data_IF_197534694286
#
_entry.id   IF_197534694286
#
_cell.length_a   1.000
_cell.length_b   1.000
_cell.length_c   1.000
_cell.angle_alpha   90.00
_cell.angle_beta   90.00
_cell.angle_gamma   90.00
#
_symmetry.space_group_name_H-M   'P 1'
#
loop_
_entity.id
_entity.type
_entity.pdbx_description
1 polymer ?
#
# COMPACT_ATOMS: atom_id res chain seq x y z
N UNK A 1 15.23 5.21 24.62
CA UNK A 1 15.72 5.52 25.90
C UNK A 1 16.65 6.22 26.35
N UNK A 2 16.75 6.93 27.33
CA UNK A 2 17.29 8.30 27.60
C UNK A 2 19.18 7.94 27.43
N UNK A 3 19.81 8.54 26.68
CA UNK A 3 21.14 8.71 26.71
C UNK A 3 22.26 9.16 27.80
N UNK A 4 22.26 8.44 28.79
CA UNK A 4 23.20 8.81 29.90
C UNK A 4 24.25 9.40 30.06
N UNK A 5 24.95 10.29 29.52
CA UNK A 5 26.50 10.71 29.01
C UNK A 5 27.30 10.72 30.72
N UNK A 6 28.00 9.84 31.08
CA UNK A 6 29.14 9.95 32.13
C UNK A 6 29.70 10.70 31.68
N UNK A 7 30.32 11.32 33.12
CA UNK A 7 31.30 12.71 33.01
C UNK A 7 32.32 11.64 33.31
N UNK A 8 33.53 12.31 33.07
CA UNK A 8 35.26 11.43 32.56
C UNK A 8 35.40 11.12 34.71
N UNK A 9 35.13 11.53 35.69
CA UNK A 9 35.21 11.14 36.85
C UNK A 9 34.72 10.02 36.71
N UNK A 10 33.30 9.38 36.26
CA UNK A 10 32.65 8.30 36.10
C UNK A 10 33.33 7.07 34.92
N UNK A 11 34.40 7.55 34.01
CA UNK A 11 34.68 6.71 33.16
C UNK A 11 36.41 6.22 33.80
N UNK A 12 36.67 7.22 34.89
CA UNK A 12 37.59 6.99 34.85
C UNK A 12 37.98 6.16 36.19
N UNK A 13 36.74 6.24 36.80
CA UNK A 13 36.04 5.00 38.07
C UNK A 13 35.86 3.80 37.33
N UNK A 14 35.26 3.40 36.57
CA UNK A 14 35.25 2.19 35.63
C UNK A 14 36.39 1.56 35.23
N UNK A 15 37.39 2.50 35.01
CA UNK A 15 38.71 2.30 34.16
C UNK A 15 39.89 1.36 35.65
N UNK A 16 39.84 2.49 36.68
CA UNK A 16 40.08 1.91 37.71
C UNK A 16 39.40 0.40 38.47
N UNK A 17 38.63 0.38 38.61
CA UNK A 17 37.36 -1.02 38.65
C UNK A 17 38.33 -1.63 38.21
N UNK A 18 38.22 -1.90 36.85
CA UNK A 18 38.55 -2.99 35.66
C UNK A 18 39.48 -3.29 35.85
N UNK A 19 40.65 -2.67 35.85
CA UNK A 19 42.63 -2.61 36.17
C UNK A 19 42.56 -3.43 36.97
N UNK A 20 41.72 -3.26 38.25
CA UNK A 20 41.91 -4.13 39.40
C UNK A 20 41.28 -5.85 39.52
N UNK A 21 40.32 -5.96 38.52
CA UNK A 21 39.53 -6.87 38.23
C UNK A 21 40.31 -8.03 37.73
N UNK A 22 41.17 -7.82 36.66
CA UNK A 22 41.28 -8.34 35.26
C UNK A 22 42.82 -8.68 35.15
N UNK A 23 43.70 -8.12 36.24
CA UNK A 23 44.64 -8.64 36.19
C UNK A 23 46.11 -8.44 34.44
N UNK A 24 46.88 -8.94 35.35
CA UNK A 24 48.36 -8.87 33.65
C UNK A 24 48.47 -8.84 32.18
N UNK A 25 46.99 -9.50 32.00
CA UNK A 25 46.70 -9.64 30.19
C UNK A 25 45.74 -8.31 29.51
N UNK A 26 45.61 -7.57 29.85
CA UNK A 26 44.82 -6.08 29.57
C UNK A 26 45.94 -5.12 29.26
N UNK A 27 47.15 -5.21 28.95
CA UNK A 27 47.77 -4.02 28.11
C UNK A 27 47.03 -3.94 26.69
N UNK A 28 47.01 -4.85 25.83
CA UNK A 28 46.09 -4.73 24.58
C UNK A 28 44.56 -4.60 24.08
N UNK A 29 43.64 -4.74 25.58
CA UNK A 29 42.82 -3.75 25.04
C UNK A 29 42.23 -3.01 25.72
N UNK A 30 43.13 -1.69 26.56
CA UNK A 30 43.22 -0.89 26.89
C UNK A 30 43.59 0.18 25.93
N UNK A 31 44.27 0.16 25.19
CA UNK A 31 45.02 0.70 24.06
C UNK A 31 44.20 1.19 22.91
N UNK A 32 43.78 -0.21 22.67
CA UNK A 32 42.25 -0.28 21.57
C UNK A 32 41.54 0.47 21.87
N UNK A 33 40.85 0.67 23.46
CA UNK A 33 39.66 1.76 23.65
C UNK A 33 40.20 2.88 23.75
N UNK A 34 41.64 3.20 24.54
CA UNK A 34 41.89 4.76 24.31
C UNK A 34 41.91 4.89 23.27
N UNK A 35 41.87 4.71 21.52
CA UNK A 35 42.13 4.97 20.89
C UNK A 35 40.81 5.45 19.95
N UNK A 36 39.82 4.82 20.85
CA UNK A 36 38.34 5.24 20.03
C UNK A 36 37.59 6.40 20.83
N UNK A 37 38.63 6.48 21.95
CA UNK A 37 37.51 7.73 23.16
C UNK A 37 38.47 8.90 22.74
N UNK A 38 39.75 8.97 21.73
CA UNK A 38 40.43 10.53 21.84
C UNK A 38 40.31 10.78 20.24
N UNK A 39 39.49 10.99 20.01
CA UNK A 39 39.04 11.64 18.28
C UNK A 39 38.51 13.02 18.73
N UNK A 40 39.16 13.93 19.31
CA UNK A 40 38.37 15.54 19.66
C UNK A 40 38.68 16.28 17.95
N UNK A 41 37.18 16.81 17.88
CA UNK A 41 37.45 17.68 16.89
C UNK A 41 38.09 19.01 17.12
N UNK A 42 38.65 19.77 16.30
CA UNK A 42 38.59 21.24 16.09
C UNK A 42 37.50 21.85 15.06
N UNK A 43 36.99 22.75 15.70
CA UNK A 43 36.07 23.38 15.18
C UNK A 43 36.56 24.44 14.00
N UNK A 44 36.17 24.88 13.19
CA UNK A 44 36.35 26.01 12.80
C UNK A 44 34.74 26.42 12.54
N UNK A 45 33.97 27.15 13.34
CA UNK A 45 32.71 28.47 13.35
C UNK A 45 32.93 29.38 11.99
N UNK A 46 32.55 28.64 10.84
CA UNK A 46 32.19 29.74 9.74
C UNK A 46 30.32 29.85 9.43
N UNK A 47 29.82 31.18 10.16
CA UNK A 47 28.24 31.44 10.41
C UNK A 47 27.71 30.83 9.20
N UNK A 48 26.78 30.13 8.93
CA UNK A 48 26.19 30.05 8.04
C UNK A 48 24.78 30.74 7.68
N UNK A 49 24.55 30.54 5.91
CA UNK A 49 23.53 31.03 5.35
C UNK A 49 22.55 29.97 5.00
N UNK A 50 21.33 30.13 5.65
CA UNK A 50 20.74 28.71 5.50
C UNK A 50 19.89 28.16 4.87
N UNK A 51 20.23 28.35 3.39
CA UNK A 51 19.43 27.44 2.11
C UNK A 51 20.00 26.92 1.58
N UNK A 52 21.05 26.14 1.71
CA UNK A 52 21.64 25.08 1.09
C UNK A 52 22.33 23.66 2.17
N UNK A 53 21.50 22.90 2.20
CA UNK A 53 21.70 22.01 2.67
C UNK A 53 22.56 21.26 1.66
N UNK A 54 23.50 20.65 1.85
CA UNK A 54 24.48 19.86 0.57
C UNK A 54 25.35 19.32 1.76
N UNK A 55 25.17 18.09 1.51
CA UNK A 55 25.20 16.70 2.33
C UNK A 55 27.01 16.73 2.92
N UNK A 56 27.41 16.74 4.20
CA UNK A 56 28.46 16.83 4.62
C UNK A 56 29.46 15.57 5.11
N UNK A 57 29.09 14.42 3.88
CA UNK A 57 29.90 13.39 3.95
C UNK A 57 30.72 13.37 2.29
N UNK A 58 30.68 14.58 1.71
CA UNK A 58 31.72 14.37 0.83
C UNK A 58 33.24 15.01 1.13
N UNK A 59 33.98 14.26 2.13
CA UNK A 59 35.34 14.76 1.96
C UNK A 59 35.85 13.49 1.16
N UNK A 60 36.13 13.84 -0.42
CA UNK A 60 37.22 13.60 -1.15
C UNK A 60 37.50 14.36 -1.73
N UNK A 61 39.01 14.84 -1.04
CA UNK A 61 39.77 15.63 -1.93
C UNK A 61 39.51 16.74 -3.08
N UNK A 62 38.50 16.83 -3.24
CA UNK A 62 38.54 17.60 -4.41
C UNK A 62 37.62 19.18 -4.00
N UNK A 63 38.32 20.44 -4.04
CA UNK A 63 37.96 21.39 -4.16
C UNK A 63 37.10 22.01 -5.12
N UNK A 64 35.59 22.33 -4.38
CA UNK A 64 35.00 23.28 -6.05
C UNK A 64 35.73 24.27 -7.04
N UNK A 65 35.63 23.49 -8.35
CA UNK A 65 36.25 24.52 -9.16
C UNK A 65 37.90 24.12 -9.69
N UNK A 66 38.02 22.56 -9.42
CA UNK A 66 39.42 21.81 -9.17
C UNK A 66 39.16 20.59 -10.52
N UNK A 67 39.93 21.19 -11.72
CA UNK A 67 40.34 20.74 -13.14
C UNK A 67 39.94 18.68 -12.70
N UNK A 68 39.19 18.10 -12.67
CA UNK A 68 39.09 16.65 -12.37
C UNK A 68 39.48 16.41 -13.69
N UNK A 69 41.01 15.54 -14.04
CA UNK A 69 41.35 14.94 -14.90
C UNK A 69 41.08 13.47 -14.72
N UNK A 70 39.84 12.82 -15.25
CA UNK A 70 39.45 11.61 -15.58
C UNK A 70 40.49 10.27 -15.67
N UNK A 71 41.60 10.78 -17.00
CA UNK A 71 42.25 9.68 -16.94
C UNK A 71 43.64 9.57 -16.10
N UNK A 72 43.71 10.76 -15.00
CA UNK A 72 44.73 10.67 -14.46
C UNK A 72 43.88 9.46 -12.72
N UNK A 73 43.23 9.87 -12.59
CA UNK A 73 42.34 9.07 -11.57
C UNK A 73 42.08 7.57 -12.00
N UNK A 74 41.97 7.37 -13.54
CA UNK A 74 41.65 6.25 -14.33
C UNK A 74 42.85 5.44 -14.34
N UNK A 75 43.62 6.24 -14.23
CA UNK A 75 45.44 5.56 -13.95
C UNK A 75 46.07 5.26 -12.62
N UNK A 76 45.60 5.68 -11.72
CA UNK A 76 45.28 5.41 -10.33
C UNK A 76 45.22 4.74 -10.07
N UNK A 77 44.44 4.06 -10.67
CA UNK A 77 43.87 2.70 -10.02
C UNK A 77 43.38 1.87 -8.94
N UNK A 78 43.23 3.25 -8.17
CA UNK A 78 42.58 3.27 -7.11
C UNK A 78 40.58 3.70 -7.03
N UNK A 79 39.99 2.30 -6.53
CA UNK A 79 38.26 2.39 -6.62
C UNK A 79 38.15 3.74 -5.49
N UNK A 80 38.81 3.84 -4.51
CA UNK A 80 38.07 5.12 -3.54
C UNK A 80 37.64 6.01 -4.26
N UNK A 81 39.35 6.78 -4.99
CA UNK A 81 39.26 7.92 -5.63
C UNK A 81 38.18 8.13 -7.21
N UNK A 82 38.34 6.70 -7.70
CA UNK A 82 37.50 7.13 -8.89
C UNK A 82 35.96 7.10 -8.30
N UNK A 83 34.95 6.09 -6.91
CA UNK A 83 33.73 6.27 -6.57
C UNK A 83 33.56 7.89 -6.25
N UNK A 84 34.52 8.61 -5.56
CA UNK A 84 34.81 9.87 -4.98
C UNK A 84 34.21 11.04 -5.88
N UNK A 85 35.11 10.90 -7.31
CA UNK A 85 35.15 11.18 -8.29
C UNK A 85 33.42 11.75 -9.48
N UNK A 86 32.60 10.52 -8.80
CA UNK A 86 31.32 10.31 -9.61
C UNK A 86 30.32 11.62 -9.29
N UNK A 87 30.01 11.91 -7.58
CA UNK A 87 29.60 12.70 -7.48
C UNK A 87 29.72 13.96 -8.17
N UNK A 88 31.17 14.66 -8.15
CA UNK A 88 31.55 16.01 -8.53
C UNK A 88 31.20 16.01 -10.21
N UNK A 89 31.51 14.75 -10.70
CA UNK A 89 31.16 14.52 -12.25
C UNK A 89 29.80 14.97 -12.79
N UNK A 90 28.79 14.14 -11.56
CA UNK A 90 27.25 14.34 -12.14
C UNK A 90 26.56 15.85 -12.16
N UNK A 91 27.27 16.25 -11.19
CA UNK A 91 27.22 17.93 -10.90
C UNK A 91 27.46 19.08 -12.36
N UNK A 92 28.21 18.20 -13.19
CA UNK A 92 28.92 18.61 -14.71
C UNK A 92 27.73 18.15 -16.01
N UNK A 93 27.06 18.85 -16.35
CA UNK A 93 26.18 18.52 -17.47
C UNK A 93 26.84 18.21 -18.95
N UNK A 94 27.74 18.82 -18.90
CA UNK A 94 28.91 19.15 -20.32
C UNK A 94 29.84 17.99 -20.27
N UNK A 95 29.84 17.02 -18.74
CA UNK A 95 30.96 15.75 -18.54
C UNK A 95 30.38 14.71 -18.49
N UNK A 96 29.65 14.32 -19.27
CA UNK A 96 28.56 13.29 -19.68
C UNK A 96 29.29 12.19 -20.39
N UNK A 97 30.79 12.27 -21.21
CA UNK A 97 31.56 11.65 -21.53
C UNK A 97 32.46 10.65 -20.55
N UNK A 98 33.01 11.61 -19.95
CA UNK A 98 33.71 11.62 -18.05
C UNK A 98 32.89 11.13 -17.52
N UNK A 99 32.05 11.48 -17.01
CA UNK A 99 31.19 10.29 -16.23
C UNK A 99 30.67 8.94 -16.59
N UNK A 100 30.72 8.76 -17.76
CA UNK A 100 30.47 7.47 -18.50
C UNK A 100 31.55 6.27 -18.28
N UNK A 101 32.94 6.86 -18.92
CA UNK A 101 34.23 6.01 -18.85
C UNK A 101 34.65 5.87 -17.48
N UNK A 102 34.02 7.37 -16.51
CA UNK A 102 34.66 6.85 -14.81
C UNK A 102 33.88 5.64 -14.70
N UNK A 103 32.56 5.54 -14.95
CA UNK A 103 31.27 3.83 -14.26
C UNK A 103 31.86 3.18 -14.89
N UNK A 104 33.01 3.06 -16.37
CA UNK A 104 32.68 2.21 -17.33
C UNK A 104 34.33 1.58 -16.10
N UNK A 105 35.32 2.32 -16.25
CA UNK A 105 36.40 1.88 -15.39
C UNK A 105 35.96 1.49 -13.60
N UNK A 106 35.25 1.81 -13.00
CA UNK A 106 34.82 1.26 -11.62
C UNK A 106 34.26 0.18 -11.72
N UNK A 107 33.19 -0.19 -13.19
CA UNK A 107 32.49 -1.53 -13.90
C UNK A 107 33.53 -2.73 -14.19
N UNK A 108 34.51 -2.54 -14.83
CA UNK A 108 35.80 -3.25 -14.86
C UNK A 108 37.00 -3.45 -13.82
N UNK A 109 37.08 -2.68 -13.09
CA UNK A 109 37.89 -2.78 -11.51
C UNK A 109 38.29 -4.22 -11.28
N UNK A 110 39.49 -4.54 -10.84
CA UNK A 110 39.73 -6.43 -11.43
C UNK A 110 39.17 -6.61 -9.12
N UNK A 111 38.91 -5.40 -7.84
CA UNK A 111 38.37 -5.80 -6.94
C UNK A 111 37.19 -4.68 -6.64
N UNK A 112 36.50 -4.68 -7.78
CA UNK A 112 35.35 -4.49 -7.33
C UNK A 112 33.98 -5.30 -6.78
N UNK A 113 33.23 -4.81 -5.98
CA UNK A 113 32.10 -5.85 -4.98
C UNK A 113 31.01 -5.39 -5.44
N UNK A 114 30.02 -6.08 -5.21
CA UNK A 114 28.29 -5.48 -5.37
C UNK A 114 28.30 -4.15 -4.63
N UNK A 115 28.84 -4.16 -3.40
CA UNK A 115 28.35 -2.65 -2.37
C UNK A 115 28.51 -1.39 -3.17
N UNK A 116 30.31 -1.72 -3.60
CA UNK A 116 30.83 -0.39 -4.24
C UNK A 116 30.40 -0.10 -5.65
N UNK A 117 29.24 -1.27 -6.33
CA UNK A 117 28.85 -0.61 -7.23
C UNK A 117 27.18 0.05 -6.81
N UNK A 118 26.60 -0.55 -5.80
CA UNK A 118 25.76 0.31 -4.98
C UNK A 118 25.94 1.74 -5.00
N UNK A 119 27.08 1.64 -4.31
CA UNK A 119 27.68 3.06 -3.60
C UNK A 119 28.15 4.04 -4.97
N UNK A 120 28.55 3.55 -5.75
CA UNK A 120 28.47 4.36 -7.39
C UNK A 120 27.06 4.94 -7.73
N UNK A 121 26.11 3.89 -7.35
CA UNK A 121 24.64 3.93 -7.82
C UNK A 121 23.77 5.09 -7.18
N UNK A 122 24.35 5.20 -5.91
CA UNK A 122 24.13 6.04 -4.83
C UNK A 122 24.57 7.37 -5.40
N UNK A 123 25.69 7.72 -6.09
CA UNK A 123 26.12 9.15 -6.43
C UNK A 123 25.76 9.47 -7.78
N UNK A 124 25.30 8.42 -8.89
CA UNK A 124 24.31 8.58 -10.28
C UNK A 124 23.02 8.35 -10.16
N UNK A 125 22.44 8.65 -9.17
CA UNK A 125 20.57 8.54 -9.01
C UNK A 125 20.11 9.26 -9.57
N UNK A 126 21.02 10.69 -10.25
CA UNK A 126 19.97 11.31 -11.05
C UNK A 126 20.14 11.17 -12.74
N UNK A 127 21.32 10.17 -13.42
CA UNK A 127 21.55 10.14 -14.27
C UNK A 127 20.71 8.96 -14.73
N UNK A 128 19.70 8.56 -15.86
CA UNK A 128 19.13 7.55 -15.81
C UNK A 128 20.13 6.26 -16.29
N UNK A 129 20.69 6.83 -17.68
CA UNK A 129 21.84 6.34 -18.35
C UNK A 129 22.66 4.94 -17.74
N UNK A 130 23.42 6.04 -16.81
CA UNK A 130 24.55 5.43 -15.65
C UNK A 130 23.70 4.21 -14.63
N UNK A 131 22.46 4.89 -14.30
CA UNK A 131 21.82 3.69 -13.43
C UNK A 131 21.45 2.47 -13.62
N UNK A 132 21.32 2.61 -15.42
CA UNK A 132 20.77 1.33 -16.03
C UNK A 132 22.59 0.54 -15.98
N UNK A 133 23.25 1.30 -16.20
CA UNK A 133 24.50 0.65 -16.68
C UNK A 133 25.10 -0.14 -14.83
N UNK A 134 25.60 0.65 -14.26
CA UNK A 134 24.97 -0.35 -12.71
C UNK A 134 24.25 -1.23 -12.84
N UNK A 135 23.26 -0.72 -12.36
CA UNK A 135 22.35 -1.92 -12.33
C UNK A 135 22.37 -3.55 -13.09
N UNK A 136 22.62 -3.20 -14.24
CA UNK A 136 22.81 -4.70 -15.15
C UNK A 136 24.25 -5.35 -14.28
N UNK A 137 25.17 -4.84 -13.83
CA UNK A 137 26.33 -5.14 -13.03
C UNK A 137 26.17 -6.14 -11.92
N UNK A 138 25.00 -4.95 -11.00
CA UNK A 138 24.34 -5.45 -9.99
C UNK A 138 23.73 -6.96 -9.95
N UNK A 139 22.90 -7.09 -10.90
CA UNK A 139 22.14 -8.30 -11.23
C UNK A 139 23.01 -9.49 -11.34
N UNK A 140 23.87 -8.87 -12.31
CA UNK A 140 25.72 -10.11 -12.80
C UNK A 140 25.88 -11.05 -11.92
N UNK A 141 25.91 -9.75 -10.65
CA UNK A 141 26.50 -10.35 -9.71
C UNK A 141 26.17 -11.33 -8.47
N UNK A 142 24.52 -11.81 -8.72
CA UNK A 142 23.51 -12.31 -7.96
C UNK A 142 23.80 -12.08 -6.32
N UNK A 143 23.74 -10.71 -5.99
CA UNK A 143 23.65 -10.36 -4.33
C UNK A 143 22.38 -9.96 -3.98
N UNK A 144 21.96 -10.36 -2.76
CA UNK A 144 20.29 -10.35 -2.39
C UNK A 144 20.35 -8.96 -1.97
N UNK A 145 21.06 -8.19 -0.84
CA UNK A 145 21.31 -7.13 -0.08
C UNK A 145 21.42 -6.35 -1.08
N UNK A 146 22.58 -6.10 -1.82
CA UNK A 146 23.14 -5.55 -3.10
C UNK A 146 21.42 -5.05 -3.68
N UNK A 147 21.08 -6.37 -4.66
CA UNK A 147 20.01 -5.78 -5.02
C UNK A 147 18.55 -4.60 -4.89
N UNK A 148 18.36 -5.31 -2.77
CA UNK A 148 17.54 -4.56 -2.50
C UNK A 148 17.79 -2.99 -2.14
N UNK A 149 19.09 -2.73 -2.00
CA UNK A 149 20.21 -1.54 -1.81
C UNK A 149 19.41 -1.09 -2.93
N UNK A 150 19.67 -1.61 -4.38
CA UNK A 150 20.23 -0.53 -5.42
C UNK A 150 18.72 -0.05 -5.67
N UNK A 151 17.38 -1.03 -5.36
CA UNK A 151 15.80 -0.90 -5.68
C UNK A 151 15.34 0.96 -4.58
N UNK A 152 16.35 0.89 -4.24
CA UNK A 152 16.22 2.07 -3.01
C UNK A 152 16.44 3.80 -3.94
N UNK A 153 17.64 3.12 -4.02
CA UNK A 153 18.25 4.52 -5.70
C UNK A 153 18.14 4.76 -7.03
N UNK A 154 17.26 3.64 -7.42
CA UNK A 154 17.48 3.07 -8.95
C UNK A 154 16.52 3.84 -9.51
N UNK A 155 15.03 4.49 -9.07
CA UNK A 155 13.92 4.69 -9.04
C UNK A 155 13.83 5.85 -10.39
N UNK A 156 14.33 6.68 -10.76
CA UNK A 156 14.12 6.95 -12.13
C UNK A 156 14.35 5.96 -13.33
N UNK A 157 14.98 4.95 -13.15
CA UNK A 157 14.97 3.94 -14.40
C UNK A 157 14.26 2.62 -14.08
N UNK A 158 12.59 2.88 -15.37
CA UNK A 158 12.13 1.98 -14.85
C UNK A 158 12.75 0.40 -15.55
N UNK A 159 13.04 0.03 -16.43
CA UNK A 159 13.99 -1.22 -16.93
C UNK A 159 14.81 -1.40 -15.86
N UNK A 160 15.60 -0.68 -15.30
CA UNK A 160 16.87 -0.94 -14.24
C UNK A 160 16.15 -1.72 -13.06
N UNK A 161 14.81 -0.67 -12.55
CA UNK A 161 13.60 -1.31 -11.54
C UNK A 161 13.23 -2.80 -11.64
N UNK A 162 12.92 -3.15 -13.06
CA UNK A 162 12.61 -4.01 -13.26
C UNK A 162 13.78 -5.43 -13.33
N UNK A 163 14.45 -4.94 -13.76
CA UNK A 163 15.65 -5.97 -13.76
C UNK A 163 16.20 -6.49 -12.02
N UNK A 164 15.98 -5.24 -10.93
CA UNK A 164 16.46 -5.72 -10.09
C UNK A 164 14.83 -6.12 -9.48
N UNK A 165 14.10 -6.33 -9.64
CA UNK A 165 12.65 -6.71 -8.62
C UNK A 165 12.78 -8.23 -9.45
N UNK A 166 13.13 -8.39 -10.74
CA UNK A 166 13.32 -9.90 -11.09
C UNK A 166 14.32 -10.52 -10.72
N UNK A 167 15.52 -9.94 -10.67
CA UNK A 167 16.42 -10.72 -9.30
C UNK A 167 16.54 -11.33 -8.30
N UNK A 168 15.58 -10.16 -7.35
CA UNK A 168 15.11 -10.48 -6.35
C UNK A 168 13.91 -11.26 -6.03
N UNK A 169 13.35 -11.16 -6.80
CA UNK A 169 12.16 -12.68 -7.47
C UNK A 169 12.68 -13.84 -7.54
N UNK A 170 13.69 -14.09 -8.21
CA UNK A 170 14.61 -15.00 -8.75
C UNK A 170 14.98 -15.79 -6.95
N UNK A 171 15.85 -14.78 -6.65
CA UNK A 171 16.82 -15.19 -5.35
C UNK A 171 16.18 -15.00 -4.06
N UNK A 172 15.30 -13.98 -3.66
CA UNK A 172 15.20 -13.71 -2.55
C UNK A 172 14.11 -14.66 -1.71
N UNK A 173 14.08 -15.10 -0.61
CA UNK A 173 13.62 -15.55 0.45
C UNK A 173 12.47 -14.01 0.91
N UNK A 174 11.07 -15.09 1.63
CA UNK A 174 10.05 -14.44 1.99
C UNK A 174 10.88 -13.21 2.80
N UNK A 175 11.51 -12.91 3.73
CA UNK A 175 12.01 -12.32 4.72
C UNK A 175 13.05 -10.95 3.25
N UNK A 176 13.48 -11.93 2.31
CA UNK A 176 13.92 -10.59 1.54
C UNK A 176 12.83 -9.92 1.03
N UNK A 177 11.81 -10.47 -0.08
CA UNK A 177 10.63 -9.71 -0.92
C UNK A 177 10.13 -8.55 0.01
N UNK A 178 9.72 -8.97 1.67
CA UNK A 178 9.04 -8.27 2.36
C UNK A 178 9.87 -6.68 2.67
N UNK A 179 11.42 -7.14 2.83
CA UNK A 179 12.19 -5.71 2.78
C UNK A 179 12.15 -5.04 1.38
N UNK A 180 12.35 -5.78 0.33
CA UNK A 180 12.08 -5.32 -0.63
C UNK A 180 10.89 -4.57 -1.78
N UNK A 181 9.38 -4.85 -0.99
CA UNK A 181 8.36 -4.25 -0.93
C UNK A 181 8.43 -2.98 -0.18
N UNK A 182 9.05 -3.25 1.20
CA UNK A 182 8.66 -1.73 2.07
C UNK A 182 9.69 -0.75 1.67
N UNK A 183 11.11 -1.42 0.99
CA UNK A 183 12.02 -0.17 0.26
C UNK A 183 12.29 0.32 -1.30
N UNK A 184 10.50 -0.13 -1.87
CA UNK A 184 10.63 0.12 -3.26
C UNK A 184 10.05 1.53 -3.52
N UNK A 185 10.61 2.25 -4.44
CA UNK A 185 10.04 3.81 -4.52
C UNK A 185 8.57 3.32 -5.08
N UNK A 186 7.95 4.51 -4.83
CA UNK A 186 6.23 4.17 -4.96
C UNK A 186 6.14 4.37 -6.66
N UNK A 187 4.82 3.75 -7.31
CA UNK A 187 4.53 4.36 -8.13
C UNK A 187 5.30 3.32 -9.75
N UNK A 188 5.90 2.34 -9.13
CA UNK A 188 6.40 1.14 -9.86
C UNK A 188 5.40 -0.20 -10.08
N UNK A 189 4.73 -0.20 -10.61
CA UNK A 189 3.76 -0.84 -10.75
C UNK A 189 4.18 -2.39 -10.85
N UNK A 190 4.83 -2.38 -11.89
CA UNK A 190 5.40 -3.92 -13.12
C UNK A 190 6.77 -4.44 -11.28
N UNK A 191 7.39 -3.76 -11.05
CA UNK A 191 7.91 -3.50 -9.45
C UNK A 191 7.28 -4.48 -8.50
N UNK A 192 6.10 -3.70 -8.05
CA UNK A 192 5.47 -4.14 -7.43
C UNK A 192 4.61 -5.47 -7.64
N UNK A 193 3.97 -5.62 -8.62
CA UNK A 193 3.24 -6.99 -9.55
C UNK A 193 4.26 -7.70 -9.09
N UNK A 194 5.55 -7.73 -9.81
CA UNK A 194 6.55 -8.45 -9.70
C UNK A 194 7.30 -9.17 -8.12
N UNK A 195 7.14 -8.40 -7.09
CA UNK A 195 7.51 -8.77 -5.90
C UNK A 195 6.21 -9.45 -5.33
N UNK A 196 4.90 -8.68 -5.10
CA UNK A 196 3.91 -9.67 -4.92
C UNK A 196 3.64 -10.57 -5.14
N UNK A 197 3.64 -11.14 -6.52
CA UNK A 197 3.35 -12.28 -6.69
C UNK A 197 4.01 -13.18 -6.40
N UNK A 198 5.62 -12.89 -6.07
CA UNK A 198 6.47 -13.86 -5.66
C UNK A 198 6.87 -14.15 -4.05
N UNK A 199 5.60 -13.27 -3.72
CA UNK A 199 5.59 -13.28 -2.47
C UNK A 199 4.02 -13.98 -1.89
N UNK A 200 3.20 -14.05 -3.35
CA UNK A 200 2.33 -15.37 -3.28
C UNK A 200 2.68 -16.90 -3.28
N UNK A 201 3.37 -16.71 -4.54
CA UNK A 201 4.11 -17.86 -4.78
C UNK A 201 4.91 -18.73 -3.39
N UNK A 202 5.65 -17.86 -2.40
CA UNK A 202 7.08 -18.55 -1.69
C UNK A 202 5.95 -18.07 0.10
N UNK A 203 5.28 -17.68 -0.05
CA UNK A 203 4.59 -17.20 0.99
C UNK A 203 3.56 -17.56 2.14
N UNK A 204 3.62 -17.83 3.35
CA UNK A 204 2.15 -18.56 3.94
C UNK A 204 1.61 -16.91 3.95
N UNK A 205 -0.04 -17.50 4.35
CA UNK A 205 -0.75 -16.60 4.57
C UNK A 205 -0.45 -15.26 5.17
N UNK A 206 0.48 -15.49 6.70
CA UNK A 206 0.71 -14.22 7.69
C UNK A 206 2.41 -13.65 6.57
N UNK A 207 2.54 -14.05 6.03
CA UNK A 207 3.54 -13.18 5.16
C UNK A 207 2.83 -12.22 4.16
N UNK A 208 2.27 -12.90 3.59
CA UNK A 208 0.96 -12.06 2.35
C UNK A 208 0.46 -10.84 3.01
N UNK A 209 -0.42 -11.17 4.28
CA UNK A 209 -0.87 -10.09 5.25
C UNK A 209 0.12 -8.55 5.48
N UNK A 210 1.13 -9.42 5.80
CA UNK A 210 2.51 -8.50 6.44
C UNK A 210 2.98 -7.50 5.01
N UNK A 211 2.72 -8.48 3.76
CA UNK A 211 3.20 -8.10 2.77
C UNK A 211 2.06 -6.58 2.09
N UNK A 212 0.85 -6.89 2.80
CA UNK A 212 -0.29 -6.08 2.53
C UNK A 212 -0.53 -4.94 3.15
N UNK A 213 0.31 -4.23 4.43
CA UNK A 213 0.64 -3.49 5.09
C UNK A 213 1.92 -2.86 4.63
N UNK A 214 2.68 -3.12 4.19
CA UNK A 214 4.13 -2.58 3.86
C UNK A 214 3.38 -2.18 2.26
N UNK A 215 2.99 -2.40 1.87
CA UNK A 215 2.51 -2.11 -0.27
C UNK A 215 1.85 -0.08 0.14
N UNK A 216 2.02 0.15 -0.97
CA UNK A 216 0.94 1.43 -0.84
C UNK A 216 0.09 0.57 -1.23
N UNK A 217 -1.56 1.01 -0.47
CA UNK A 217 -3.10 -0.11 -1.03
C UNK A 217 -3.34 0.66 -1.77
N UNK A 218 -3.15 1.56 -2.80
CA UNK A 218 -3.50 2.50 -4.02
C UNK A 218 -3.36 1.57 -5.10
N UNK A 219 -1.85 0.12 -4.78
CA UNK A 219 -1.21 -0.14 -5.75
C UNK A 219 -1.35 -0.99 -6.54
N UNK A 220 -1.53 -1.67 -7.93
CA UNK A 220 -2.17 -2.88 -8.15
C UNK A 220 -1.09 -3.85 -7.58
N UNK A 221 0.03 -4.11 -6.88
CA UNK A 221 0.53 -4.83 -5.92
C UNK A 221 -0.20 -5.08 -4.80
N UNK A 222 -1.15 -4.25 -4.27
CA UNK A 222 -2.33 -4.17 -3.23
C UNK A 222 -3.30 -5.39 -3.59
N UNK A 223 -3.78 -5.12 -5.30
CA UNK A 223 -4.79 -6.07 -5.48
C UNK A 223 -3.80 -7.95 -5.79
N UNK A 224 -2.98 -7.33 -6.29
CA UNK A 224 -2.01 -8.88 -6.66
C UNK A 224 -2.28 -9.59 -5.23
N UNK A 225 -1.96 -8.73 -3.77
CA UNK A 225 -1.93 -9.95 -3.00
C UNK A 225 -3.59 -9.99 -2.16
N UNK A 226 -4.34 -8.90 -2.96
CA UNK A 226 -5.79 -9.58 -2.11
C UNK A 226 -6.30 -10.54 -3.11
N UNK A 227 -5.79 -10.74 -4.39
CA UNK A 227 -5.73 -12.17 -5.27
C UNK A 227 -5.43 -13.20 -4.65
N UNK A 228 -4.22 -12.98 -4.45
CA UNK A 228 -3.37 -14.43 -3.22
C UNK A 228 -3.97 -14.51 -1.87
N UNK A 229 -4.52 -13.85 -1.19
CA UNK A 229 -5.05 -14.20 -0.23
C UNK A 229 -6.63 -14.58 -0.25
N UNK A 230 -7.43 -14.24 -0.96
CA UNK A 230 -8.84 -14.60 -1.46
C UNK A 230 -8.65 -16.42 -2.21
N UNK A 231 -7.57 -16.34 -3.05
CA UNK A 231 -7.20 -17.84 -3.23
C UNK A 231 -6.99 -18.81 -1.88
N UNK A 232 -6.42 -18.31 -0.96
CA UNK A 232 -5.93 -19.62 0.26
C UNK A 232 -7.01 -20.33 0.11
N UNK A 233 -6.91 -21.85 0.10
CA UNK A 233 -7.40 -22.75 0.68
C UNK A 233 -7.59 -22.64 1.89
N UNK A 234 -9.24 -22.73 2.52
CA UNK A 234 -9.51 -22.73 3.53
C UNK A 234 -9.12 -20.82 4.86
N UNK A 235 -9.54 -20.45 3.90
CA UNK A 235 -8.88 -18.86 4.22
C UNK A 235 -10.08 -18.68 5.67
N UNK A 236 -9.29 -18.59 6.75
CA UNK A 236 -10.72 -17.94 7.93
C UNK A 236 -10.63 -16.67 7.47
N UNK A 237 -11.75 -16.31 8.32
CA UNK A 237 -12.47 -14.85 8.18
C UNK A 237 -11.41 -14.16 8.19
N UNK A 238 -10.94 -14.07 10.03
CA UNK A 238 -10.15 -12.68 10.13
C UNK A 238 -9.22 -12.39 9.43
N UNK A 239 -8.23 -13.57 8.74
CA UNK A 239 -7.04 -12.82 7.92
C UNK A 239 -7.85 -11.97 6.55
N UNK A 240 -9.06 -12.45 6.30
CA UNK A 240 -9.79 -11.72 5.11
C UNK A 240 -10.13 -10.64 5.35
N UNK A 241 -10.66 -10.34 6.52
CA UNK A 241 -11.35 -8.70 7.13
C UNK A 241 -9.99 -8.19 7.31
N UNK A 242 -8.56 -8.50 7.29
CA UNK A 242 -7.81 -7.83 8.11
C UNK A 242 -6.79 -7.80 6.47
N UNK A 243 -6.97 -8.39 5.77
CA UNK A 243 -6.36 -7.80 4.23
C UNK A 243 -7.57 -6.73 3.80
N UNK A 244 -8.78 -6.62 3.64
CA UNK A 244 -10.00 -6.33 3.29
C UNK A 244 -9.78 -4.45 3.75
N UNK A 245 -9.59 -4.76 5.56
CA UNK A 245 -9.50 -2.98 5.84
C UNK A 245 -8.09 -2.55 5.49
N UNK A 246 -7.13 -3.24 5.17
CA UNK A 246 -5.64 -2.54 4.72
C UNK A 246 -6.02 -2.27 3.09
N UNK A 247 -6.86 -2.56 2.18
CA UNK A 247 -7.31 -2.25 1.09
C UNK A 247 -8.74 -1.84 1.02
N UNK A 248 -9.21 -1.27 1.57
CA UNK A 248 -10.42 -0.72 1.95
C UNK A 248 -10.82 0.08 0.75
N UNK A 249 -9.43 1.39 0.47
CA UNK A 249 -10.09 2.44 -0.14
C UNK A 249 -9.38 1.79 -1.73
N UNK A 250 -8.92 0.60 -2.35
CA UNK A 250 -8.78 0.18 -3.80
C UNK A 250 -9.64 -0.64 -4.02
N UNK A 251 -10.25 -0.45 -5.15
CA UNK A 251 -11.98 -0.64 -5.49
C UNK A 251 -11.50 -2.56 -5.86
N UNK A 252 -10.39 -2.28 -7.02
CA UNK A 252 -9.93 -3.89 -7.48
C UNK A 252 -9.98 -4.67 -5.90
N UNK A 253 -8.55 -4.52 -4.99
CA UNK A 253 -8.51 -5.40 -4.25
C UNK A 253 -9.74 -5.49 -3.02
N UNK A 254 -10.45 -4.20 -2.83
CA UNK A 254 -11.92 -4.50 -1.62
C UNK A 254 -12.58 -5.46 -2.48
N UNK A 255 -13.06 -4.89 -3.84
CA UNK A 255 -14.17 -6.37 -4.22
C UNK A 255 -13.89 -7.66 -4.65
N UNK A 256 -12.69 -7.91 -4.69
CA UNK A 256 -11.40 -9.42 -4.91
C UNK A 256 -12.15 -9.87 -3.44
N UNK A 257 -11.93 -9.22 -2.07
CA UNK A 257 -11.68 -9.82 -1.09
C UNK A 257 -13.25 -9.71 -0.28
N UNK A 258 -14.00 -9.03 -1.02
CA UNK A 258 -15.42 -8.65 -0.29
C UNK A 258 -15.97 -9.56 -0.50
N UNK A 259 -16.31 -10.39 -2.26
CA UNK A 259 -16.48 -11.48 -2.94
C UNK A 259 -16.35 -13.04 -2.10
N UNK A 260 -14.68 -13.14 -1.69
CA UNK A 260 -14.78 -14.20 -0.83
C UNK A 260 -15.19 -14.22 0.46
N UNK A 261 -15.13 -13.17 0.98
CA UNK A 261 -15.89 -12.98 2.59
C UNK A 261 -17.16 -12.76 2.67
N UNK A 262 -18.34 -12.36 1.38
CA UNK A 262 -19.53 -12.76 1.57
C UNK A 262 -20.22 -14.31 1.39
N UNK A 263 -19.31 -15.20 0.67
CA UNK A 263 -19.73 -16.46 1.08
C UNK A 263 -18.94 -17.27 2.00
N UNK A 264 -18.22 -16.62 3.05
CA UNK A 264 -18.06 -17.70 4.07
C UNK A 264 -18.29 -16.90 5.51
N UNK A 265 -19.70 -15.45 5.37
CA UNK A 265 -20.25 -15.63 6.35
C UNK A 265 -21.78 -15.07 6.59
N UNK A 266 -22.18 -15.34 7.52
CA UNK A 266 -23.87 -15.14 7.89
C UNK A 266 -24.21 -13.48 7.95
N UNK A 267 -25.83 -14.01 7.43
CA UNK A 267 -26.13 -12.92 7.17
C UNK A 267 -26.22 -11.70 8.36
N UNK A 268 -26.06 -11.82 9.47
CA UNK A 268 -25.66 -10.51 10.13
C UNK A 268 -24.04 -10.13 10.12
N UNK A 269 -23.31 -11.15 9.46
CA UNK A 269 -21.75 -10.52 9.61
C UNK A 269 -21.80 -9.80 8.53
N UNK A 270 -22.68 -9.48 7.25
CA UNK A 270 -22.57 -8.75 6.10
C UNK A 270 -23.01 -7.59 6.38
N UNK A 271 -23.59 -7.46 7.65
CA UNK A 271 -24.36 -6.33 7.52
C UNK A 271 -23.31 -5.43 8.73
N UNK A 272 -21.94 -5.99 9.17
CA UNK A 272 -21.20 -5.60 10.13
C UNK A 272 -20.17 -5.05 9.13
N UNK A 273 -20.18 -6.01 7.76
CA UNK A 273 -19.13 -5.44 6.60
C UNK A 273 -19.72 -4.16 6.05
N UNK A 274 -20.67 -3.99 6.28
CA UNK A 274 -21.10 -2.59 5.66
C UNK A 274 -21.11 -1.44 6.48
N UNK A 275 -21.00 -1.80 7.75
CA UNK A 275 -20.90 -0.78 8.98
C UNK A 275 -19.30 -0.41 9.34
N UNK A 276 -18.45 -1.50 8.94
CA UNK A 276 -16.94 -0.63 9.50
C UNK A 276 -16.16 -1.03 8.42
N UNK A 277 -16.16 -1.51 7.40
CA UNK A 277 -15.40 -2.71 6.33
C UNK A 277 -15.16 -2.16 5.10
N UNK A 278 -16.31 -1.31 4.75
CA UNK A 278 -16.52 -1.14 2.89
C UNK A 278 -17.06 0.50 3.13
N UNK A 279 -16.56 0.98 2.09
CA UNK A 279 -16.95 2.01 1.85
C UNK A 279 -18.72 2.15 0.63
N UNK A 280 -19.90 3.04 1.76
CA UNK A 280 -20.85 2.63 1.24
C UNK A 280 -21.14 2.98 -0.82
N UNK A 281 -19.97 3.87 -1.33
CA UNK A 281 -19.73 4.09 -2.51
C UNK A 281 -18.61 3.43 -3.63
N UNK A 282 -18.17 2.22 -3.09
CA UNK A 282 -17.20 1.44 -3.97
C UNK A 282 -17.90 -0.14 -4.32
N UNK A 283 -17.73 -0.82 -5.16
CA UNK A 283 -17.81 -1.85 -6.03
C UNK A 283 -18.00 -3.08 -4.86
N UNK A 284 -17.44 -2.74 -3.76
CA UNK A 284 -17.21 -3.58 -2.84
C UNK A 284 -18.21 -3.39 -1.96
N UNK A 285 -19.05 -2.59 -1.81
CA UNK A 285 -20.34 -2.43 -0.96
C UNK A 285 -21.59 -2.77 -1.61
N UNK A 286 -21.88 -2.75 -3.08
CA UNK A 286 -22.25 -3.45 -4.43
C UNK A 286 -22.26 -5.05 -3.85
N UNK A 287 -21.12 -5.61 -3.68
CA UNK A 287 -21.15 -7.26 -3.49
C UNK A 287 -21.41 -7.62 -2.28
N UNK A 288 -21.30 -6.59 -1.21
CA UNK A 288 -21.98 -6.97 0.22
C UNK A 288 -23.22 -6.80 -0.06
N UNK A 289 -23.90 -6.01 -0.86
CA UNK A 289 -25.23 -5.82 -0.71
C UNK A 289 -26.05 -6.92 -1.27
N UNK A 290 -25.66 -6.97 -2.32
CA UNK A 290 -26.48 -7.47 -3.01
C UNK A 290 -26.60 -9.20 -2.60
N UNK A 291 -25.30 -9.97 -1.84
CA UNK A 291 -25.21 -10.84 -1.32
C UNK A 291 -26.32 -11.12 -0.08
N UNK A 292 -26.13 -10.17 0.80
CA UNK A 292 -27.17 -10.00 2.02
C UNK A 292 -29.15 -10.14 1.18
N UNK A 293 -29.03 -9.41 0.19
CA UNK A 293 -30.39 -9.53 -0.59
C UNK A 293 -30.51 -11.07 -0.75
N UNK A 294 -29.64 -11.88 -1.62
CA UNK A 294 -29.73 -12.78 -1.99
C UNK A 294 -29.92 -14.01 -0.58
N UNK A 295 -29.29 -13.61 0.46
CA UNK A 295 -29.76 -14.50 1.82
C UNK A 295 -30.69 -14.05 1.85
N UNK A 296 -31.37 -12.98 1.92
CA UNK A 296 -32.78 -13.02 2.43
C UNK A 296 -33.51 -13.19 1.85
N UNK A 297 -33.49 -13.43 0.63
CA UNK A 297 -34.50 -14.14 -0.42
C UNK A 297 -34.51 -15.65 -0.37
N UNK A 298 -33.62 -16.05 -0.02
CA UNK A 298 -33.56 -17.54 0.55
C UNK A 298 -34.02 -18.05 2.12
N UNK A 299 -34.17 -16.69 2.85
CA UNK A 299 -34.24 -16.79 4.06
C UNK A 299 -34.90 -15.70 4.90
N UNK A 300 -36.49 -15.75 4.18
CA UNK A 300 -37.06 -14.10 4.46
C UNK A 300 -37.39 -14.13 5.87
N UNK A 301 -37.27 -14.98 6.94
CA UNK A 301 -37.20 -14.76 8.38
C UNK A 301 -35.83 -13.77 8.57
N UNK A 302 -34.84 -13.58 8.39
CA UNK A 302 -34.11 -12.54 8.05
C UNK A 302 -33.79 -11.52 7.73
N UNK A 303 -35.14 -10.89 6.98
CA UNK A 303 -35.53 -9.66 6.77
C UNK A 303 -35.25 -8.17 7.23
N UNK A 304 -35.42 -8.54 8.40
CA UNK A 304 -34.85 -7.85 9.55
C UNK A 304 -33.71 -6.53 9.50
N UNK A 305 -32.38 -7.85 8.94
CA UNK A 305 -31.24 -7.45 8.96
C UNK A 305 -30.69 -6.32 7.66
N UNK A 306 -31.99 -6.53 6.42
CA UNK A 306 -32.12 -5.56 5.52
C UNK A 306 -32.10 -3.93 6.29
N UNK A 307 -33.04 -4.26 7.33
CA UNK A 307 -33.11 -2.68 7.66
C UNK A 307 -32.27 -2.37 8.57
N UNK A 308 -31.76 -3.04 9.18
CA UNK A 308 -30.06 -2.55 9.76
C UNK A 308 -29.07 -2.03 9.05
N UNK A 309 -28.88 -3.19 8.09
CA UNK A 309 -28.05 -2.35 6.98
C UNK A 309 -27.89 -1.18 6.49
N UNK A 310 -29.57 -0.63 6.75
CA UNK A 310 -29.81 0.83 6.03
C UNK A 310 -28.65 1.62 7.14
N UNK A 311 -28.66 1.88 8.14
CA UNK A 311 -28.07 2.53 8.65
C UNK A 311 -26.67 2.62 8.38
N UNK A 312 -25.66 1.99 7.70
CA UNK A 312 -24.53 1.56 7.20
C UNK A 312 -24.28 2.47 6.21
N UNK A 313 -25.59 2.83 5.28
CA UNK A 313 -25.37 3.55 3.97
C UNK A 313 -26.28 4.98 4.15
N UNK A 314 -25.93 5.91 4.47
CA UNK A 314 -25.73 6.81 4.68
C UNK A 314 -25.98 7.83 4.04
N UNK A 315 -25.19 8.19 2.27
CA UNK A 315 -25.69 8.50 1.20
C UNK A 315 -26.84 8.27 0.26
N UNK A 316 -26.85 8.98 -0.45
CA UNK A 316 -27.30 8.62 -2.01
C UNK A 316 -26.56 7.72 -2.98
N UNK A 317 -26.67 6.58 -2.44
CA UNK A 317 -25.62 5.73 -3.60
C UNK A 317 -26.01 4.24 -3.91
N UNK A 318 -25.69 3.95 -4.57
CA UNK A 318 -26.24 2.63 -5.50
C UNK A 318 -26.44 1.57 -4.44
N UNK A 319 -25.81 0.99 -3.63
CA UNK A 319 -26.05 0.35 -2.41
C UNK A 319 -27.40 0.65 -1.66
N UNK A 320 -27.47 2.36 -1.41
CA UNK A 320 -28.73 2.48 -0.52
C UNK A 320 -29.71 2.37 -1.26
N UNK A 321 -29.86 2.40 -2.91
CA UNK A 321 -30.98 2.59 -3.41
C UNK A 321 -31.32 0.91 -3.87
N UNK A 322 -30.60 -0.04 -4.11
CA UNK A 322 -30.68 -1.54 -3.95
C UNK A 322 -30.91 -2.18 -2.38
N UNK A 323 -31.03 -1.45 -1.32
CA UNK A 323 -31.36 -2.02 -0.26
C UNK A 323 -32.50 -1.21 -0.13
N UNK A 324 -32.71 -0.67 -0.10
CA UNK A 324 -33.95 0.10 -0.47
C UNK A 324 -35.77 -0.77 -1.10
N UNK A 325 -34.87 -0.93 -2.25
CA UNK A 325 -35.41 -1.82 -3.72
C UNK A 325 -35.69 -3.28 -2.79
N UNK A 326 -35.01 -3.66 -2.41
CA UNK A 326 -34.84 -5.27 -1.06
C UNK A 326 -36.33 -5.13 -0.41
N UNK A 327 -35.79 -3.80 0.52
CA UNK A 327 -36.90 -3.31 1.38
C UNK A 327 -38.24 -3.79 1.25
N UNK A 328 -38.76 -2.62 -0.26
CA UNK A 328 -40.13 -2.52 -0.76
C UNK A 328 -40.55 -4.16 -1.13
N UNK A 329 -39.41 -5.00 -1.31
CA UNK A 329 -39.30 -6.16 -2.14
C UNK A 329 -39.84 -7.22 -1.18
N UNK A 330 -39.67 -7.22 -0.05
CA UNK A 330 -39.70 -8.29 1.10
C UNK A 330 -39.98 -8.38 2.52
N UNK A 331 -40.28 -6.45 2.76
CA UNK A 331 -40.35 -6.62 4.14
C UNK A 331 -41.64 -5.99 4.13
N UNK A 332 -42.49 -5.58 5.17
CA UNK A 332 -43.78 -5.05 5.25
C UNK A 332 -43.90 -3.48 5.21
N UNK A 333 -45.17 -3.32 5.47
CA UNK A 333 -45.51 -1.92 5.38
C UNK A 333 -44.68 -0.96 6.60
N UNK A 334 -44.81 -1.51 7.37
CA UNK A 334 -44.47 -1.10 9.15
C UNK A 334 -42.40 -0.92 8.92
N UNK A 335 -41.93 -1.68 8.29
CA UNK A 335 -40.72 -1.46 8.27
C UNK A 335 -39.98 -0.72 6.93
N UNK A 336 -40.97 -0.72 6.35
CA UNK A 336 -41.22 0.74 4.94
C UNK A 336 -40.65 2.29 5.61
N UNK A 337 -41.67 2.22 6.48
CA UNK A 337 -41.95 3.52 7.22
C UNK A 337 -40.71 3.55 8.34
N UNK A 338 -40.46 2.42 8.66
CA UNK A 338 -39.43 2.84 10.03
C UNK A 338 -38.36 2.93 8.76
N UNK A 339 -38.08 2.34 8.15
CA UNK A 339 -36.57 2.63 7.00
C UNK A 339 -36.67 3.87 6.38
N UNK A 340 -37.63 4.36 5.77
CA UNK A 340 -37.99 5.80 4.91
C UNK A 340 -37.32 7.26 6.45
N UNK A 341 -37.79 6.43 7.60
CA UNK A 341 -37.64 7.81 8.82
C UNK A 341 -36.31 7.50 9.22
N UNK A 342 -34.98 7.05 8.74
CA UNK A 342 -34.06 6.18 9.07
C UNK A 342 -32.91 6.53 7.99
N UNK A 343 -33.11 6.52 6.64
CA UNK A 343 -32.39 6.53 5.73
C UNK A 343 -32.15 8.22 5.28
N UNK A 344 -31.01 8.50 4.68
CA UNK A 344 -30.31 9.87 4.95
C UNK A 344 -30.83 10.08 3.29
N UNK A 345 -30.42 9.57 2.42
CA UNK A 345 -30.87 9.58 0.86
C UNK A 345 -31.47 9.98 0.01
N UNK A 346 -31.34 10.55 -0.75
CA UNK A 346 -32.55 11.41 -1.70
C UNK A 346 -33.33 10.42 -2.69
N UNK A 347 -32.83 9.25 -3.45
CA UNK A 347 -33.14 8.62 -4.16
C UNK A 347 -33.95 7.25 -3.46
N UNK A 348 -33.13 6.54 -2.00
CA UNK A 348 -33.61 5.71 -1.48
C UNK A 348 -34.80 6.10 -0.68
N UNK A 349 -34.91 7.44 -0.42
CA UNK A 349 -36.33 7.92 0.57
C UNK A 349 -37.49 7.90 -0.65
N UNK A 350 -36.98 8.40 -1.76
CA UNK A 350 -38.21 8.29 -3.30
C UNK A 350 -38.72 6.71 -3.69
N UNK A 351 -38.04 6.37 -3.71
CA UNK A 351 -38.60 5.01 -3.42
C UNK A 351 -39.29 4.10 -2.75
N UNK A 352 -38.83 4.47 -1.38
CA UNK A 352 -39.59 4.02 0.12
C UNK A 352 -40.67 4.59 0.24
N UNK A 353 -41.10 6.10 -0.10
CA UNK A 353 -42.48 7.05 -0.06
C UNK A 353 -42.91 6.67 -1.03
N UNK A 354 -42.89 6.60 -2.24
CA UNK A 354 -43.84 5.99 -3.46
C UNK A 354 -43.78 4.41 -3.57
N UNK A 355 -43.51 3.60 -2.51
CA UNK A 355 -43.63 1.96 -2.02
C UNK A 355 -44.89 2.12 -1.17
N UNK A 356 -44.58 3.45 -0.08
CA UNK A 356 -46.03 3.27 1.35
C UNK A 356 -46.92 4.06 1.08
N UNK A 357 -46.87 5.30 -0.13
CA UNK A 357 -48.09 5.97 -0.35
C UNK A 357 -49.13 4.76 -1.50
N UNK A 358 -48.41 3.92 -2.66
CA UNK A 358 -49.12 3.10 -3.63
C UNK A 358 -49.92 2.16 -2.55
N UNK A 359 -49.28 2.17 -1.19
CA UNK A 359 -50.40 1.00 -0.48
C UNK A 359 -50.97 1.47 0.82
N UNK A 360 -51.13 2.85 1.01
CA UNK A 360 -51.48 3.85 2.52
C UNK A 360 -52.58 4.65 1.81
N UNK A 361 -52.38 5.02 0.36
CA UNK A 361 -53.37 6.12 0.14
C UNK A 361 -53.04 7.23 0.42
N UNK A 362 -53.18 8.61 -0.48
CA UNK A 362 -52.99 9.95 -0.09
C UNK A 362 -53.00 10.13 1.50
N UNK A 363 -54.08 10.07 2.21
CA UNK A 363 -54.16 10.19 3.18
C UNK A 363 -53.08 9.52 4.56
N UNK A 364 -52.50 8.49 3.88
CA UNK A 364 -51.83 7.92 4.88
C UNK A 364 -50.53 8.09 5.11
N UNK A 365 -50.11 8.80 3.83
CA UNK A 365 -49.02 9.45 3.41
C UNK A 365 -48.42 10.44 4.04
N UNK A 366 -49.74 11.26 3.86
CA UNK A 366 -49.27 13.22 4.35
C UNK A 366 -49.58 12.64 6.09
N UNK A 367 -50.05 11.81 6.51
CA UNK A 367 -50.05 11.64 8.43
C UNK A 367 -48.72 11.28 8.84
N UNK A 368 -48.15 10.54 8.30
CA UNK A 368 -46.83 9.86 8.37
C UNK A 368 -45.58 9.83 7.87
N UNK A 369 -45.09 10.59 6.59
CA UNK A 369 -44.16 11.03 6.32
C UNK A 369 -44.31 12.59 6.20
N UNK A 370 -44.87 13.35 6.96
CA UNK A 370 -44.28 14.64 7.23
C UNK A 370 -44.77 15.90 6.48
N UNK A 371 -45.20 15.51 4.96
CA UNK A 371 -45.17 16.85 3.92
C UNK A 371 -46.32 16.79 3.70
N UNK A 372 -47.38 17.90 3.61
CA UNK A 372 -48.41 18.07 3.00
C UNK A 372 -48.37 18.37 1.42
N UNK A 373 -48.57 17.14 0.41
CA UNK A 373 -48.30 17.40 -1.04
C UNK A 373 -47.08 16.99 -1.48
N UNK A 374 -46.53 15.19 -0.92
CA UNK A 374 -45.71 15.07 -1.50
C UNK A 374 -46.64 14.29 -2.86
N UNK A 375 -46.02 14.83 -4.04
CA UNK A 375 -46.56 14.21 -5.14
C UNK A 375 -46.31 13.28 -5.95
N UNK A 376 -47.23 11.59 -5.53
CA UNK A 376 -46.74 10.79 -5.83
C UNK A 376 -46.58 10.60 -7.55
N UNK A 377 -47.70 11.08 -8.08
CA UNK A 377 -47.54 11.16 -9.46
C UNK A 377 -46.97 11.49 -10.19
N UNK A 378 -45.81 12.75 -9.74
CA UNK A 378 -44.49 13.26 -10.16
C UNK A 378 -43.63 12.70 -10.20
N UNK A 379 -43.57 11.28 -8.96
CA UNK A 379 -42.29 11.15 -8.33
C UNK A 379 -42.02 9.89 -8.75
N UNK A 380 -43.43 8.30 -8.74
CA UNK A 380 -43.75 7.57 -9.35
C UNK A 380 -42.64 6.52 -10.56
N UNK A 381 -42.69 7.75 -11.49
CA UNK A 381 -41.77 7.47 -12.82
C UNK A 381 -40.44 7.11 -12.19
N UNK A 382 -40.11 8.38 -11.65
CA UNK A 382 -38.55 8.58 -10.82
C UNK A 382 -38.32 7.19 -9.80
N UNK A 383 -38.79 6.65 -8.67
CA UNK A 383 -39.14 5.64 -8.24
C UNK A 383 -38.76 4.47 -9.39
N UNK A 384 -39.91 4.07 -9.86
CA UNK A 384 -39.98 3.25 -10.82
C UNK A 384 -38.62 2.80 -11.72
N UNK A 385 -38.30 4.24 -11.95
CA UNK A 385 -36.19 4.27 -12.82
C UNK A 385 -35.53 3.35 -11.68
N UNK A 386 -35.33 4.21 -10.48
CA UNK A 386 -34.04 3.95 -9.39
C UNK A 386 -34.57 2.54 -8.89
N UNK A 387 -35.59 2.15 -9.23
CA UNK A 387 -35.87 0.58 -8.39
C UNK A 387 -35.23 -0.36 -9.47
N UNK A 388 -35.57 -0.21 -10.75
CA UNK A 388 -35.27 -1.01 -11.98
C UNK A 388 -33.56 -0.73 -12.48
N UNK A 389 -32.90 0.33 -11.92
CA UNK A 389 -31.74 0.79 -12.10
C UNK A 389 -30.82 0.03 -10.98
N UNK A 390 -31.46 0.11 -9.70
CA UNK A 390 -30.65 -0.77 -8.81
C UNK A 390 -30.92 -2.51 -8.57
N UNK A 391 -31.95 -2.58 -9.13
CA UNK A 391 -32.95 -3.91 -9.41
C UNK A 391 -31.74 -4.75 -10.38
N UNK A 392 -31.46 -4.24 -11.69
CA UNK A 392 -30.54 -4.66 -12.29
C UNK A 392 -28.84 -4.30 -12.39
N UNK A 393 -28.71 -3.60 -11.07
CA UNK A 393 -27.65 -3.24 -10.77
C UNK A 393 -27.01 -4.74 -10.06
N UNK A 394 -28.19 -4.93 -9.22
CA UNK A 394 -27.73 -6.14 -8.11
C UNK A 394 -27.93 -7.21 -8.86
N UNK A 395 -28.46 -7.83 -10.23
CA UNK A 395 -28.76 -8.87 -10.74
C UNK A 395 -27.56 -9.09 -11.51
N UNK A 396 -26.70 -7.76 -11.93
CA UNK A 396 -25.71 -7.92 -12.88
C UNK A 396 -24.38 -8.48 -11.79
N UNK A 397 -24.36 -7.54 -10.55
CA UNK A 397 -23.39 -8.15 -9.71
C UNK A 397 -23.94 -10.28 -9.22
N UNK A 398 -24.54 -10.18 -8.99
CA UNK A 398 -25.20 -11.17 -7.91
C UNK A 398 -24.91 -12.60 -9.59
N UNK A 399 -25.25 -12.00 -10.86
CA UNK A 399 -24.80 -12.63 -11.84
C UNK A 399 -23.26 -13.23 -12.63
N UNK A 400 -22.77 -11.66 -12.90
CA UNK A 400 -21.14 -11.63 -13.10
C UNK A 400 -20.36 -11.79 -12.36
N UNK A 401 -20.68 -11.55 -11.08
CA UNK A 401 -19.68 -11.47 -9.94
C UNK A 401 -19.47 -12.66 -8.57
N UNK A 402 -21.01 -12.51 -8.17
CA UNK A 402 -21.48 -13.88 -7.13
C UNK A 402 -21.95 -14.85 -8.18
N UNK A 403 -21.97 -15.46 -9.36
CA UNK A 403 -22.62 -16.44 -9.93
C UNK A 403 -23.61 -16.54 -9.15
N UNK A 404 -24.43 -15.77 -8.21
CA UNK A 404 -25.74 -16.02 -7.76
C UNK A 404 -27.11 -16.42 -8.75
N UNK A 405 -27.88 -16.68 -8.69
CA UNK A 405 -29.51 -16.46 -8.87
C UNK A 405 -30.35 -15.24 -8.39
N UNK A 406 -30.39 -14.32 -8.68
CA UNK A 406 -31.52 -13.58 -8.08
C UNK A 406 -32.83 -14.07 -9.06
N UNK A 407 -34.12 -14.54 -7.91
CA UNK A 407 -35.04 -14.87 -8.99
C UNK A 407 -35.56 -13.69 -9.58
N UNK A 408 -36.35 -14.30 -10.90
CA UNK A 408 -36.80 -13.31 -11.65
C UNK A 408 -37.70 -12.00 -11.62
N UNK A 409 -37.77 -11.31 -12.22
CA UNK A 409 -38.33 -10.09 -11.84
C UNK A 409 -39.54 -10.30 -12.14
N UNK A 410 -40.52 -10.28 -11.04
CA UNK A 410 -41.69 -10.19 -10.89
C UNK A 410 -42.49 -9.06 -11.88
N UNK A 411 -42.11 -8.75 -12.89
CA UNK A 411 -42.43 -7.46 -13.86
C UNK A 411 -43.36 -8.21 -15.42
N UNK A 412 -42.81 -9.67 -14.95
CA UNK A 412 -44.13 -10.35 -16.17
C UNK A 412 -45.05 -11.08 -15.65
N UNK A 413 -46.35 -10.44 -14.44
CA UNK A 413 -47.17 -11.18 -14.63
C UNK A 413 -48.32 -9.72 -14.57
#
# INVERSE_FOLDING_TARGET
MARDNFTQKQLDNIKSQLAKTLGDQSSTALENLDNRFTAREEEVIIEANPDVMDDHSATGGFKPGAKIDVDEVIAEGKLGPMLGTLGPLVKIEEKKADLRRMVEAIINHPEIKAFNLVEALTRVRKNSEMVGLLVDQVVARKGINPLIDSLKVSGINKPAMQKLAAGIAEMGTINHLLRAIASCPKNQEEVEITLTMEVIGKGALEQMLEAIKLIDPMSPGAVVLATGVANVKNLPVEPCVRALTAVKDNEGGAQILAKRLVEMVEVPALVSLLEKYVSETTPAAHVVVTQLIHKVMIQPSRNKELIKATKAVRGDSMPAQMLATAIVKFCDKDDWERTFLRVAGHNSKVILACAYGKQGGMFGTIRKLGKAGYDMSKNAAEANKLMKEAWDRCTEVARDVLQVELGKSSDDE
#
